data_IF_703684675517
#
_entry.id   IF_703684675517
#
_cell.length_a   1.000
_cell.length_b   1.000
_cell.length_c   1.000
_cell.angle_alpha   90.00
_cell.angle_beta   90.00
_cell.angle_gamma   90.00
#
_symmetry.space_group_name_H-M   'P 1'
#
loop_
_entity.id
_entity.type
_entity.pdbx_description
1 polymer ?
#
# COMPACT_ATOMS: atom_id res chain seq x y z
N UNK A 1 -34.40 -1.19 -47.81
CA UNK A 1 -34.87 0.25 -47.44
C UNK A 1 -35.22 -0.55 -45.60
N UNK A 2 -34.14 -0.95 -45.03
CA UNK A 2 -34.49 -2.16 -43.58
C UNK A 2 -34.11 -1.04 -42.37
N UNK A 3 -35.14 -0.98 -41.54
CA UNK A 3 -35.16 -0.23 -40.53
C UNK A 3 -34.55 -1.39 -39.38
N UNK A 4 -33.87 -1.14 -38.98
CA UNK A 4 -33.10 -1.96 -37.57
C UNK A 4 -33.97 -0.80 -36.33
N UNK A 5 -35.01 -1.47 -35.55
CA UNK A 5 -34.97 -0.56 -34.60
C UNK A 5 -33.80 -1.17 -33.57
N UNK A 6 -33.05 0.08 -33.06
CA UNK A 6 -32.47 -0.53 -32.13
C UNK A 6 -33.52 -0.25 -30.65
N UNK A 7 -33.46 -1.30 -29.34
CA UNK A 7 -33.86 -0.86 -28.14
C UNK A 7 -32.86 -0.96 -27.28
N UNK A 8 -32.61 0.47 -26.45
CA UNK A 8 -31.16 0.16 -25.84
C UNK A 8 -31.48 -0.43 -24.71
N UNK A 9 -30.64 -1.91 -24.24
CA UNK A 9 -30.90 -2.43 -22.89
C UNK A 9 -30.40 -1.30 -21.85
N UNK A 10 -31.40 -0.79 -21.22
CA UNK A 10 -31.25 -0.49 -19.55
C UNK A 10 -29.94 -1.29 -18.81
N UNK A 11 -28.60 -1.02 -19.36
CA UNK A 11 -27.45 -1.68 -18.40
C UNK A 11 -27.67 -1.16 -16.44
N UNK A 12 -28.43 -1.89 -16.04
CA UNK A 12 -28.34 -1.40 -14.53
C UNK A 12 -26.88 -1.53 -14.00
N UNK A 13 -26.51 -0.21 -13.73
CA UNK A 13 -25.04 -0.15 -13.15
C UNK A 13 -24.71 -0.09 -11.61
N UNK A 14 -24.27 -0.94 -10.85
CA UNK A 14 -24.13 -1.46 -9.61
C UNK A 14 -22.96 -0.01 -9.20
N UNK A 15 -23.83 0.85 -8.79
CA UNK A 15 -22.95 1.87 -7.83
C UNK A 15 -22.03 1.21 -6.76
N UNK A 16 -20.58 1.04 -7.04
CA UNK A 16 -19.73 0.56 -6.36
C UNK A 16 -18.90 1.50 -6.50
N UNK A 17 -18.83 2.65 -6.31
CA UNK A 17 -17.71 3.41 -5.87
C UNK A 17 -17.00 3.17 -4.47
N UNK A 18 -16.35 1.91 -4.40
CA UNK A 18 -15.33 2.18 -3.15
C UNK A 18 -14.49 2.90 -2.96
N UNK A 19 -14.34 4.08 -2.48
CA UNK A 19 -13.37 5.16 -2.16
C UNK A 19 -12.47 4.23 -1.24
N UNK A 20 -11.10 3.99 -1.79
CA UNK A 20 -10.06 3.61 -0.99
C UNK A 20 -9.81 4.42 -0.32
N UNK A 21 -10.38 5.53 0.59
CA UNK A 21 -10.26 6.74 1.48
C UNK A 21 -9.97 6.73 2.56
N UNK A 22 -10.68 5.30 3.30
CA UNK A 22 -11.75 5.77 4.76
C UNK A 22 -11.46 4.27 5.57
N UNK A 23 -10.51 3.14 5.26
CA UNK A 23 -10.07 2.60 6.25
C UNK A 23 -9.39 2.39 7.24
N UNK A 24 -9.44 3.16 8.12
CA UNK A 24 -8.12 3.62 9.03
C UNK A 24 -8.05 2.27 9.60
N UNK A 25 -8.96 0.88 9.89
CA UNK A 25 -8.05 -0.13 10.07
C UNK A 25 -8.59 -1.29 9.49
N UNK A 26 -7.25 -1.71 8.81
CA UNK A 26 -7.42 -2.69 7.88
C UNK A 26 -7.58 -4.39 8.30
N UNK A 27 -8.87 -4.82 8.04
CA UNK A 27 -9.33 -5.70 8.67
C UNK A 27 -9.24 -6.47 7.95
N UNK A 28 -8.15 -7.72 7.82
CA UNK A 28 -8.22 -8.56 6.69
C UNK A 28 -8.58 -9.64 6.57
N UNK A 29 -9.57 -9.73 5.92
CA UNK A 29 -10.91 -10.70 6.12
C UNK A 29 -10.47 -12.10 5.02
N UNK A 30 -9.59 -11.76 4.03
CA UNK A 30 -9.01 -12.63 2.81
C UNK A 30 -7.74 -12.57 2.80
N UNK A 31 -7.14 -13.47 2.41
CA UNK A 31 -5.83 -13.46 1.61
C UNK A 31 -5.81 -13.46 0.28
N UNK A 32 -6.98 -13.43 -0.65
CA UNK A 32 -6.98 -12.26 -2.03
C UNK A 32 -6.62 -10.47 -1.23
N UNK A 33 -7.16 -10.48 -0.56
CA UNK A 33 -7.25 -8.69 -0.07
C UNK A 33 -5.75 -8.44 0.34
N UNK A 34 -5.31 -9.40 1.29
CA UNK A 34 -4.12 -9.48 1.71
C UNK A 34 -2.74 -9.05 0.49
N UNK A 35 -2.79 -9.92 -0.28
CA UNK A 35 -1.94 -9.72 -1.37
C UNK A 35 -2.05 -8.39 -2.13
N UNK A 36 -3.38 -7.93 -2.59
CA UNK A 36 -3.78 -6.84 -3.45
C UNK A 36 -3.09 -5.57 -2.50
N UNK A 37 -3.07 -5.66 -0.77
CA UNK A 37 -2.52 -4.54 0.16
C UNK A 37 -1.19 -4.68 0.07
N UNK A 38 -0.69 -5.87 -0.29
CA UNK A 38 1.29 -6.07 -0.41
C UNK A 38 1.63 -5.60 -1.36
N UNK A 39 0.57 -5.97 -2.71
CA UNK A 39 1.43 -5.49 -3.99
C UNK A 39 1.52 -4.08 -3.84
N UNK A 40 0.32 -3.29 -3.53
CA UNK A 40 -0.21 -1.82 -3.37
C UNK A 40 1.03 -1.24 -3.11
N UNK A 41 1.35 -1.88 -1.42
CA UNK A 41 2.42 -1.37 -0.33
C UNK A 41 3.55 -1.32 -1.17
N UNK A 42 4.09 -1.98 -1.64
CA UNK A 42 5.40 -2.53 -2.78
C UNK A 42 5.27 -1.01 -3.74
N UNK A 43 3.99 -0.79 -4.47
CA UNK A 43 4.05 0.36 -5.63
C UNK A 43 4.61 1.79 -4.63
N UNK A 44 4.06 2.03 -3.45
CA UNK A 44 4.05 3.12 -2.76
C UNK A 44 5.67 3.47 -1.70
N UNK A 45 6.05 1.96 -1.16
CA UNK A 45 7.13 2.35 -0.53
C UNK A 45 7.88 2.36 -0.83
N UNK A 46 8.45 1.03 -2.28
CA UNK A 46 9.45 0.73 -2.37
C UNK A 46 10.01 1.81 -3.55
N UNK A 47 11.26 2.76 -3.44
CA UNK A 47 10.73 3.52 -4.63
C UNK A 47 11.98 2.48 -6.10
N UNK A 48 12.75 1.95 -6.20
CA UNK A 48 13.50 1.04 -7.00
C UNK A 48 12.65 0.89 -8.13
N UNK A 49 12.64 0.76 -9.07
CA UNK A 49 12.29 0.21 -10.01
C UNK A 49 12.07 -1.50 -10.09
N UNK A 50 13.63 -1.32 -10.43
CA UNK A 50 14.35 -3.16 -10.28
C UNK A 50 13.63 -3.70 -9.05
N UNK A 51 13.47 -2.87 -7.71
CA UNK A 51 13.42 -3.90 -6.52
C UNK A 51 11.83 -4.04 -6.58
N UNK A 52 10.70 -2.87 -7.04
CA UNK A 52 9.72 -2.96 -7.34
C UNK A 52 8.98 -3.99 -7.88
N UNK A 53 9.36 -4.62 -9.32
CA UNK A 53 9.66 -5.30 -10.11
C UNK A 53 10.17 -6.86 -9.51
N UNK A 54 10.60 -6.80 -8.66
CA UNK A 54 11.86 -8.05 -8.34
C UNK A 54 10.40 -8.50 -6.95
N UNK A 55 10.25 -7.74 -5.91
CA UNK A 55 8.91 -8.31 -4.97
C UNK A 55 7.57 -8.41 -5.88
N UNK A 56 7.29 -7.52 -6.53
CA UNK A 56 5.94 -7.98 -7.21
C UNK A 56 6.52 -9.28 -7.83
N UNK A 57 7.39 -9.65 -8.57
CA UNK A 57 7.47 -11.00 -8.92
C UNK A 57 7.06 -11.89 -8.26
N UNK A 58 7.93 -12.10 -7.59
CA UNK A 58 8.41 -12.71 -6.14
C UNK A 58 6.86 -12.68 -5.26
N UNK A 59 6.52 -11.98 -5.08
CA UNK A 59 5.00 -11.97 -4.35
C UNK A 59 3.68 -13.13 -5.34
N UNK A 60 4.17 -12.37 -6.65
CA UNK A 60 2.77 -12.66 -7.70
C UNK A 60 3.77 -14.57 -7.48
N UNK A 61 4.64 -14.85 -7.45
CA UNK A 61 4.85 -16.24 -7.33
C UNK A 61 4.41 -17.13 -6.32
N UNK A 62 4.70 -16.66 -5.03
CA UNK A 62 4.18 -17.03 -3.88
C UNK A 62 2.95 -17.20 -3.55
N UNK A 63 2.19 -16.49 -4.38
CA UNK A 63 0.90 -16.37 -4.49
C UNK A 63 0.16 -17.49 -5.63
N UNK A 64 0.96 -18.00 -6.69
CA UNK A 64 0.04 -18.89 -7.32
C UNK A 64 0.89 -20.45 -6.75
N UNK A 65 1.97 -20.09 -6.21
CA UNK A 65 2.17 -21.68 -5.59
C UNK A 65 1.35 -21.92 -4.32
N UNK A 66 0.47 -21.07 -3.55
CA UNK A 66 0.27 -21.44 -2.60
C UNK A 66 -1.37 -20.67 -2.26
N UNK A 67 -2.02 -20.16 -3.56
CA UNK A 67 -3.30 -19.73 -3.69
C UNK A 67 -4.60 -21.04 -3.85
N UNK A 68 -3.81 -22.07 -3.77
CA UNK A 68 -5.01 -23.21 -2.94
C UNK A 68 -4.75 -24.45 -2.14
N UNK A 69 -4.21 -23.74 -1.24
CA UNK A 69 -3.64 -24.22 -0.08
C UNK A 69 -5.30 -24.26 0.77
N UNK A 70 -5.00 -25.78 1.27
CA UNK A 70 -6.83 -26.19 1.85
C UNK A 70 -6.49 -26.07 3.18
N UNK A 71 -5.49 -26.33 3.70
CA UNK A 71 -5.31 -26.50 5.17
C UNK A 71 -5.10 -25.40 6.10
N UNK A 72 -6.11 -24.82 7.29
CA UNK A 72 -6.24 -23.88 7.84
C UNK A 72 -5.07 -23.25 8.42
N UNK A 73 -4.26 -24.18 8.90
CA UNK A 73 -2.90 -23.89 9.63
C UNK A 73 -1.87 -23.42 9.08
N UNK A 74 -1.83 -24.09 7.68
CA UNK A 74 -0.85 -23.47 6.77
C UNK A 74 -1.53 -22.11 5.71
N UNK A 75 -2.70 -22.04 5.46
CA UNK A 75 -2.94 -20.89 5.33
C UNK A 75 -3.04 -19.29 6.17
N UNK A 76 -3.44 -19.67 7.28
CA UNK A 76 -2.82 -19.14 8.78
C UNK A 76 -1.49 -18.29 8.35
N UNK A 77 -0.43 -19.41 8.34
CA UNK A 77 0.56 -19.57 8.41
C UNK A 77 1.26 -18.51 7.75
N UNK A 78 1.40 -18.82 6.02
CA UNK A 78 0.96 -17.74 4.90
C UNK A 78 0.74 -16.27 4.83
N UNK A 79 -0.99 -16.60 5.65
CA UNK A 79 -1.36 -14.70 5.79
C UNK A 79 -0.19 -14.38 6.99
N UNK A 80 0.03 -15.12 8.07
CA UNK A 80 0.79 -13.98 9.13
C UNK A 80 2.30 -13.54 8.16
N UNK A 81 2.46 -14.84 7.57
CA UNK A 81 4.21 -14.26 7.21
C UNK A 81 4.47 -13.22 6.18
N UNK A 82 3.05 -12.92 5.22
CA UNK A 82 2.75 -12.03 4.64
C UNK A 82 2.39 -10.63 5.21
N UNK A 83 1.52 -10.86 6.50
CA UNK A 83 1.29 -9.63 7.18
C UNK A 83 2.71 -9.31 7.61
N UNK A 84 3.59 -9.84 7.93
CA UNK A 84 4.95 -9.72 8.48
C UNK A 84 5.40 -8.47 7.04
N UNK A 85 5.46 -9.27 6.17
CA UNK A 85 5.91 -8.71 5.30
C UNK A 85 5.65 -7.43 5.14
N UNK A 86 4.43 -7.01 4.66
CA UNK A 86 3.45 -5.83 4.71
C UNK A 86 4.09 -4.77 6.26
N UNK A 87 4.00 -5.46 7.22
CA UNK A 87 4.59 -4.69 8.25
C UNK A 87 6.14 -4.25 8.01
N UNK A 88 7.32 -5.14 7.83
CA UNK A 88 8.52 -4.92 7.40
C UNK A 88 8.48 -3.65 6.36
N UNK A 89 7.73 -3.71 5.32
CA UNK A 89 7.61 -2.44 3.97
C UNK A 89 7.43 -1.68 4.59
N UNK A 90 6.77 -1.10 6.00
CA UNK A 90 6.02 -0.29 6.39
C UNK A 90 6.68 0.77 7.52
N UNK A 91 7.71 -0.41 7.97
CA UNK A 91 8.05 0.10 9.63
C UNK A 91 9.11 0.74 8.91
N UNK A 92 9.49 2.07 9.67
CA UNK A 92 10.90 2.53 9.34
C UNK A 92 11.69 2.03 9.79
N UNK A 93 13.44 1.90 9.23
CA UNK A 93 14.57 1.40 9.22
C UNK A 93 14.97 1.06 10.68
N UNK A 94 14.62 2.46 11.49
CA UNK A 94 15.26 2.16 13.06
C UNK A 94 13.68 2.11 13.86
N UNK A 95 12.87 0.98 14.01
CA UNK A 95 11.11 1.63 14.65
C UNK A 95 11.75 1.70 16.19
N UNK A 96 11.22 2.67 17.02
CA UNK A 96 11.01 2.60 18.24
C UNK A 96 10.26 1.59 19.13
N UNK A 97 10.73 0.99 20.18
CA UNK A 97 9.69 0.00 20.92
C UNK A 97 8.43 0.52 21.33
N UNK A 98 7.26 -0.39 20.90
CA UNK A 98 5.99 0.45 21.34
C UNK A 98 5.94 1.07 20.15
N UNK A 99 6.20 1.79 19.71
CA UNK A 99 6.04 2.71 18.24
C UNK A 99 4.67 1.93 17.50
N UNK A 100 3.44 2.71 17.38
CA UNK A 100 2.18 1.67 16.44
C UNK A 100 2.58 2.06 14.70
N UNK A 101 2.87 1.13 14.10
CA UNK A 101 2.86 0.94 12.66
C UNK A 101 1.55 1.28 12.13
N UNK A 102 1.34 2.68 11.64
CA UNK A 102 0.08 2.63 10.27
C UNK A 102 0.10 2.76 8.85
N UNK A 103 -0.61 2.11 8.49
CA UNK A 103 -0.32 1.38 7.27
C UNK A 103 -1.27 2.18 6.53
N UNK A 104 -0.71 2.79 5.24
CA UNK A 104 -0.97 3.95 4.39
C UNK A 104 -1.06 2.83 3.24
N UNK A 105 -2.43 2.94 2.50
CA UNK A 105 -2.24 2.34 1.55
C UNK A 105 -2.68 3.17 0.25
N UNK A 106 -3.00 4.58 0.50
CA UNK A 106 -3.75 5.37 -0.67
C UNK A 106 -2.33 6.37 -1.15
N UNK A 107 -1.61 6.21 -1.99
CA UNK A 107 -0.84 6.88 -2.86
C UNK A 107 -0.62 8.48 -2.64
N UNK A 108 -1.86 8.80 -2.69
CA UNK A 108 -2.36 10.56 -2.25
C UNK A 108 -1.48 10.53 -1.03
N UNK A 109 -2.07 10.17 -0.13
CA UNK A 109 -1.96 10.28 1.30
C UNK A 109 -0.32 10.01 1.42
N UNK A 110 0.52 8.86 1.10
CA UNK A 110 1.51 8.17 1.30
C UNK A 110 2.42 9.79 0.81
N UNK A 111 1.71 10.56 -0.53
CA UNK A 111 2.55 11.06 -1.04
C UNK A 111 2.48 12.63 -0.31
N UNK A 112 1.61 12.99 -0.21
CA UNK A 112 0.89 14.10 1.04
C UNK A 112 1.95 14.52 2.23
N UNK A 113 2.27 13.30 2.64
CA UNK A 113 3.10 12.68 3.69
C UNK A 113 4.74 13.13 3.55
N UNK A 114 5.18 12.54 2.66
CA UNK A 114 6.13 12.41 2.33
C UNK A 114 6.67 14.00 2.12
N UNK A 115 5.95 14.34 1.43
CA UNK A 115 5.89 16.32 1.34
C UNK A 115 5.98 16.96 2.53
N UNK A 116 5.09 16.48 3.68
CA UNK A 116 4.99 17.48 4.75
C UNK A 116 5.99 16.75 5.46
N UNK A 117 6.81 16.02 5.61
CA UNK A 117 8.41 15.17 6.11
C UNK A 117 9.50 16.38 6.19
N UNK A 118 9.12 16.30 4.42
CA UNK A 118 10.50 16.90 3.88
C UNK A 118 10.42 17.96 4.62
N UNK A 119 8.78 18.62 4.11
CA UNK A 119 8.82 20.34 4.69
C UNK A 119 8.91 20.13 6.50
N UNK A 120 8.73 19.68 7.45
CA UNK A 120 9.45 19.59 8.24
C UNK A 120 11.03 19.49 8.67
N UNK A 121 11.28 18.76 8.06
CA UNK A 121 13.32 18.52 7.90
C UNK A 121 13.62 19.77 7.35
N UNK A 122 13.09 20.97 6.40
CA UNK A 122 13.62 22.06 5.76
C UNK A 122 13.77 23.15 6.87
N UNK A 123 12.71 23.06 7.84
CA UNK A 123 12.40 23.37 9.16
C UNK A 123 13.17 23.70 9.92
N UNK A 124 14.40 22.45 10.30
CA UNK A 124 14.67 22.40 11.28
C UNK A 124 16.82 22.85 10.73
N UNK A 125 16.53 22.87 9.30
CA UNK A 125 18.09 23.08 8.85
C UNK A 125 18.39 25.07 8.88
N UNK A 126 17.42 25.84 8.85
CA UNK A 126 17.43 26.75 8.70
C UNK A 126 17.65 27.48 10.41
N UNK A 127 17.93 27.19 11.15
CA UNK A 127 18.20 27.97 12.59
C UNK A 127 19.78 27.61 12.47
N UNK A 128 19.99 28.76 11.50
CA UNK A 128 21.34 29.40 12.08
C UNK A 128 21.67 29.91 13.07
N UNK A 129 22.04 29.71 14.11
CA UNK A 129 22.57 30.47 15.80
C UNK A 129 22.38 31.75 15.05
N UNK A 130 22.01 32.74 16.08
CA UNK A 130 22.08 34.05 15.92
C UNK A 130 23.23 34.30 16.48
N UNK A 131 24.14 34.86 15.60
CA UNK A 131 25.46 35.02 15.73
C UNK A 131 26.91 34.79 15.33
N UNK A 132 25.98 33.63 13.21
CA UNK A 132 27.13 33.43 13.04
C UNK A 132 27.82 35.14 11.74
N UNK A 133 29.33 35.18 12.23
CA UNK A 133 29.96 36.32 11.13
C UNK A 133 30.46 35.45 10.47
N UNK A 134 29.94 35.89 8.94
CA UNK A 134 30.32 35.79 8.22
C UNK A 134 31.88 36.66 8.08
N UNK A 135 33.15 36.14 7.56
CA UNK A 135 34.33 36.80 7.38
C UNK A 135 34.20 37.60 6.04
#
# INVERSE_FOLDING_TARGET
MSMFRRTPRLLSAPTTTHTNAQQEVLEIKSAYSLLRMCYRSIDIRVKSRHARQFLQKRLMQQWRENCHETDPEKQRFLMDHAGSFLQALHSPRNPKPGEVVTFQLSRQVAYEEAQRAKAERAKTVHKLPLGAKLN
#
